data_IF_404491054596
#
_entry.id   IF_404491054596
#
_cell.length_a   1.000
_cell.length_b   1.000
_cell.length_c   1.000
_cell.angle_alpha   90.00
_cell.angle_beta   90.00
_cell.angle_gamma   90.00
#
_symmetry.space_group_name_H-M   'P 1'
#
loop_
_entity.id
_entity.type
_entity.pdbx_description
1 polymer ?
#
# COMPACT_ATOMS: atom_id res chain seq x y z
N UNK A 1 -16.01 -3.81 28.27
CA UNK A 1 -15.32 -4.28 28.32
C UNK A 1 -14.70 -4.33 26.45
N UNK A 2 -14.21 -2.76 26.52
CA UNK A 2 -13.71 -2.47 24.83
C UNK A 2 -12.17 -3.52 24.34
N UNK A 3 -12.37 -4.84 23.86
CA UNK A 3 -11.44 -5.20 23.62
C UNK A 3 -11.18 -4.91 22.04
N UNK A 4 -10.44 -3.37 22.09
CA UNK A 4 -8.94 -3.01 21.22
C UNK A 4 -8.52 -4.11 21.28
N UNK A 5 -8.45 -4.90 20.25
CA UNK A 5 -7.59 -6.14 20.03
C UNK A 5 -6.06 -5.31 19.71
N UNK A 6 -5.03 -4.81 20.28
CA UNK A 6 -3.72 -4.29 19.50
C UNK A 6 -3.59 -5.84 18.26
N UNK A 7 -3.54 -4.71 17.15
CA UNK A 7 -2.64 -4.88 16.06
C UNK A 7 -1.85 -5.14 16.40
N UNK A 8 -1.76 -6.43 16.18
CA UNK A 8 -0.21 -7.45 16.28
C UNK A 8 0.60 -7.31 15.31
N UNK A 9 2.14 -6.98 15.03
CA UNK A 9 2.79 -6.95 13.84
C UNK A 9 3.32 -7.64 12.74
N UNK A 10 3.06 -8.65 13.21
CA UNK A 10 2.99 -9.69 12.30
C UNK A 10 1.77 -10.52 12.08
N UNK A 11 0.90 -10.07 10.98
CA UNK A 11 0.41 -10.71 9.89
C UNK A 11 1.34 -10.21 8.38
N UNK A 12 1.71 -11.31 8.03
CA UNK A 12 2.04 -11.12 6.33
C UNK A 12 1.63 -10.86 5.41
N UNK A 13 0.55 -10.27 5.84
CA UNK A 13 -0.74 -9.59 4.64
C UNK A 13 -1.49 -8.27 4.87
N UNK A 14 -1.42 -7.46 6.09
CA UNK A 14 -2.09 -6.70 6.60
C UNK A 14 -1.34 -5.54 6.63
N UNK A 15 -1.44 -4.44 6.08
CA UNK A 15 -0.44 -3.32 6.20
C UNK A 15 -1.47 -2.32 7.46
N UNK A 16 -0.55 -1.68 8.36
CA UNK A 16 -1.62 -1.11 9.18
C UNK A 16 -1.95 0.63 8.47
N UNK A 17 -2.75 1.12 8.80
CA UNK A 17 -3.36 2.44 8.11
C UNK A 17 -2.10 3.23 8.29
N UNK A 18 -1.18 3.17 9.13
CA UNK A 18 0.05 3.86 8.86
C UNK A 18 0.98 3.68 8.72
N UNK A 19 1.38 2.21 8.56
CA UNK A 19 2.30 2.01 7.39
C UNK A 19 1.85 1.95 6.25
N UNK A 20 0.64 1.50 5.63
CA UNK A 20 0.01 2.28 4.30
C UNK A 20 0.31 4.18 4.22
N UNK A 21 0.14 4.74 4.95
CA UNK A 21 0.37 5.98 5.01
C UNK A 21 1.77 6.20 4.76
N UNK A 22 2.74 5.90 5.43
CA UNK A 22 3.89 5.99 5.01
C UNK A 22 4.72 5.27 3.59
N UNK A 23 4.22 4.58 3.26
CA UNK A 23 4.56 3.72 2.47
C UNK A 23 3.83 4.06 0.76
N UNK A 24 2.89 5.25 0.66
CA UNK A 24 2.05 6.10 0.03
C UNK A 24 3.15 7.23 -0.12
N UNK A 25 3.59 7.59 0.96
CA UNK A 25 4.29 9.34 1.47
C UNK A 25 5.42 8.52 0.21
N UNK A 26 6.17 7.59 0.50
CA UNK A 26 7.24 6.80 0.26
C UNK A 26 7.52 6.95 -1.33
N UNK A 27 6.40 6.32 -1.70
CA UNK A 27 5.97 6.42 -3.47
C UNK A 27 6.21 7.24 -3.82
N UNK A 28 5.05 8.61 -2.96
CA UNK A 28 4.83 9.82 -3.74
C UNK A 28 5.89 10.83 -3.94
N UNK A 29 7.29 10.51 -2.75
CA UNK A 29 8.46 11.32 -2.61
C UNK A 29 9.61 10.90 -4.26
N UNK A 30 9.29 9.67 -4.87
CA UNK A 30 9.69 9.01 -5.84
C UNK A 30 9.50 9.34 -7.25
N UNK A 31 7.93 8.86 -6.80
CA UNK A 31 7.11 8.82 -8.21
C UNK A 31 5.62 9.95 -7.90
N UNK A 32 5.02 10.35 -9.65
CA UNK A 32 4.13 11.12 -8.70
C UNK A 32 2.87 10.48 -9.02
N UNK A 33 1.85 11.07 -7.98
CA UNK A 33 0.59 9.98 -7.52
C UNK A 33 0.14 8.76 -8.59
N UNK A 34 -0.01 9.43 -9.70
CA UNK A 34 -0.72 9.00 -10.97
C UNK A 34 0.10 7.78 -11.46
N UNK A 35 1.08 7.69 -11.07
CA UNK A 35 2.52 6.57 -11.55
C UNK A 35 2.24 5.50 -10.27
N UNK A 36 2.10 6.15 -8.99
CA UNK A 36 2.16 5.26 -7.86
C UNK A 36 0.82 3.91 -7.85
N UNK A 37 -0.27 4.84 -8.48
CA UNK A 37 -1.51 4.04 -8.69
C UNK A 37 -1.60 2.88 -9.88
N UNK A 38 -1.26 3.52 -11.06
CA UNK A 38 -0.46 2.75 -11.85
C UNK A 38 0.26 1.00 -11.68
N UNK A 39 1.42 1.89 -10.79
CA UNK A 39 2.19 0.70 -10.03
C UNK A 39 1.30 -0.34 -9.23
N UNK A 40 0.94 0.48 -8.32
CA UNK A 40 0.45 -0.64 -7.10
C UNK A 40 -1.11 -1.05 -7.74
N UNK A 41 -1.29 -0.71 -8.98
CA UNK A 41 -2.52 -1.38 -9.57
C UNK A 41 -1.92 -2.74 -10.65
N UNK A 42 -0.87 -2.56 -11.13
CA UNK A 42 -0.24 -3.42 -11.75
C UNK A 42 0.34 -4.74 -10.90
N UNK A 43 0.66 -4.37 -9.65
CA UNK A 43 1.15 -5.20 -8.72
C UNK A 43 0.11 -6.22 -7.84
N UNK A 44 -0.88 -5.50 -7.63
CA UNK A 44 -2.23 -5.91 -6.95
C UNK A 44 -2.57 -6.88 -8.02
N UNK A 45 -2.66 -6.62 -9.59
CA UNK A 45 -2.98 -7.62 -10.53
C UNK A 45 -2.28 -8.56 -10.69
N UNK A 46 -1.04 -8.70 -10.18
CA UNK A 46 0.09 -9.55 -10.48
C UNK A 46 0.98 -9.15 -11.50
N UNK A 47 1.05 -8.40 -12.45
CA UNK A 47 1.89 -8.09 -13.87
C UNK A 47 3.10 -7.70 -12.97
N UNK A 48 3.90 -7.21 -14.08
CA UNK A 48 4.79 -6.50 -14.20
C UNK A 48 5.00 -4.80 -13.86
N UNK A 49 5.20 -4.34 -13.12
CA UNK A 49 5.34 -3.11 -13.03
C UNK A 49 5.69 -2.11 -13.92
N UNK A 50 5.14 -1.09 -14.24
CA UNK A 50 5.83 -0.47 -15.49
C UNK A 50 7.02 -0.01 -15.47
N UNK A 51 7.41 0.33 -13.89
CA UNK A 51 8.50 0.91 -13.51
C UNK A 51 9.24 -0.22 -12.01
N UNK A 52 10.24 -0.50 -11.81
CA UNK A 52 10.85 -0.97 -10.66
C UNK A 52 10.41 0.34 -9.28
N UNK A 53 9.56 -0.47 -8.26
CA UNK A 53 8.85 0.75 -7.62
C UNK A 53 10.72 0.90 -6.67
N UNK A 54 10.09 1.92 -6.18
CA UNK A 54 11.52 2.33 -4.64
C UNK A 54 10.69 1.06 -3.65
N UNK A 55 9.37 0.57 -3.26
CA UNK A 55 9.39 -0.26 -2.56
C UNK A 55 8.78 -1.69 -3.07
N UNK A 56 9.08 -2.95 -2.32
CA UNK A 56 9.18 -4.25 -2.47
C UNK A 56 7.62 -4.32 -2.17
N UNK A 57 6.72 -4.81 -3.19
CA UNK A 57 5.26 -5.27 -2.27
C UNK A 57 4.49 -6.30 -2.84
N UNK A 58 3.88 -6.88 -1.96
CA UNK A 58 3.32 -8.03 -2.34
C UNK A 58 1.74 -7.90 -3.09
N UNK A 59 1.55 -8.60 -3.89
CA UNK A 59 0.39 -8.24 -4.65
C UNK A 59 -1.12 -7.79 -3.44
N UNK A 60 -1.19 -8.38 -2.32
CA UNK A 60 -2.22 -8.24 -1.02
C UNK A 60 -1.65 -6.81 -0.61
N UNK A 61 -0.71 -6.14 0.00
CA UNK A 61 -0.10 -5.11 -0.13
C UNK A 61 -0.25 -3.75 -0.82
N UNK A 62 0.29 -4.42 -2.15
CA UNK A 62 -0.30 -3.41 -3.70
C UNK A 62 -2.03 -2.58 -3.09
N UNK A 63 -3.08 -4.11 -2.93
CA UNK A 63 -4.31 -3.77 -3.24
C UNK A 63 -4.97 -3.41 -2.05
N UNK A 64 -4.36 -3.52 -0.52
CA UNK A 64 -4.39 -2.37 0.75
C UNK A 64 -4.14 -1.31 0.22
N UNK A 65 -2.83 -1.08 -0.65
CA UNK A 65 -2.82 0.49 -0.74
C UNK A 65 -3.77 1.28 -1.63
N UNK A 66 -4.07 0.77 -2.64
CA UNK A 66 -5.01 1.23 -3.69
C UNK A 66 -6.39 1.45 -2.76
N UNK A 67 -6.39 0.49 -2.33
CA UNK A 67 -7.96 0.45 -1.86
C UNK A 67 -8.13 2.15 -0.09
N UNK A 68 -6.78 2.07 0.30
CA UNK A 68 -6.46 3.36 1.08
C UNK A 68 -6.47 4.93 0.36
N UNK A 69 -5.98 4.23 -0.70
CA UNK A 69 -5.99 5.67 -1.99
C UNK A 69 -7.09 6.09 -2.57
N UNK A 70 -8.06 4.93 -2.69
CA UNK A 70 -9.40 5.21 -3.31
C UNK A 70 -10.60 5.57 -2.08
N UNK A 71 -10.31 5.01 -0.99
CA UNK A 71 -11.06 5.22 0.10
C UNK A 71 -10.77 6.75 0.82
N UNK A 72 -10.27 7.71 0.58
CA UNK A 72 -9.51 8.33 0.47
C UNK A 72 -9.32 8.86 2.16
N UNK A 73 -7.57 9.06 2.05
CA UNK A 73 -6.61 9.10 3.29
C UNK A 73 -6.82 10.51 3.46
N UNK A 74 -7.92 10.96 4.46
CA UNK A 74 -8.41 12.16 4.86
C UNK A 74 -7.56 12.32 6.11
#
# INVERSE_FOLDING_TARGET
MDQRTPAGPDEPGQLSDEEMMRLVDEMLESIPPEEAEAYLAAVADGGEAPRPAPVDLTPAQAHDLLLFLHRGGG
#
